data_IF_088632853128
#
_entry.id   IF_088632853128
#
_cell.length_a   1.000
_cell.length_b   1.000
_cell.length_c   1.000
_cell.angle_alpha   90.00
_cell.angle_beta   90.00
_cell.angle_gamma   90.00
#
_symmetry.space_group_name_H-M   'P 1'
#
loop_
_entity.id
_entity.type
_entity.pdbx_description
1 polymer ?
#
# COMPACT_ATOMS: atom_id res chain seq x y z
N UNK A 1 -6.71 23.05 8.59
CA UNK A 1 -6.74 22.17 9.74
C UNK A 1 -6.27 20.37 9.48
N UNK A 2 -5.52 19.95 9.20
CA UNK A 2 -5.12 18.61 9.00
C UNK A 2 -5.81 17.83 9.81
N UNK A 3 -6.86 17.25 9.63
CA UNK A 3 -7.64 16.09 9.97
C UNK A 3 -6.92 14.74 9.56
N UNK A 4 -5.63 14.60 9.32
CA UNK A 4 -5.42 13.32 9.20
C UNK A 4 -3.43 13.58 9.69
N UNK A 5 -3.78 12.67 10.94
CA UNK A 5 -2.17 12.91 11.27
C UNK A 5 -1.55 11.06 10.71
N UNK A 6 0.18 11.06 10.33
CA UNK A 6 0.47 9.84 10.00
C UNK A 6 1.94 9.86 11.27
N UNK A 7 2.02 8.68 11.83
CA UNK A 7 2.67 7.90 12.42
C UNK A 7 3.25 7.23 12.10
N UNK A 8 4.80 6.96 12.65
CA UNK A 8 5.61 5.70 11.80
C UNK A 8 6.59 5.84 13.77
N UNK A 9 7.16 4.30 13.54
CA UNK A 9 7.74 4.27 15.26
C UNK A 9 8.94 3.67 14.96
N UNK A 10 9.65 4.33 14.02
CA UNK A 10 10.79 4.03 13.35
C UNK A 10 11.49 4.25 11.95
N UNK A 11 12.27 3.18 11.61
CA UNK A 11 12.38 3.07 10.04
C UNK A 11 11.34 2.24 9.07
N UNK A 12 12.16 1.99 8.10
CA UNK A 12 11.29 1.24 6.99
C UNK A 12 10.96 -0.37 7.85
N UNK A 13 9.42 -0.59 8.25
CA UNK A 13 9.45 -1.83 8.15
C UNK A 13 8.78 -1.79 9.70
N UNK A 14 9.18 -0.67 10.30
CA UNK A 14 7.99 -0.33 11.94
C UNK A 14 6.79 -0.09 11.86
N UNK A 15 5.99 -0.34 13.01
CA UNK A 15 4.70 -0.06 12.60
C UNK A 15 4.48 1.36 12.41
N UNK A 16 3.00 1.50 11.22
CA UNK A 16 2.69 2.87 11.30
C UNK A 16 1.19 3.06 11.23
N UNK A 17 0.85 4.18 11.43
CA UNK A 17 -0.42 4.22 11.59
C UNK A 17 -0.72 5.82 11.49
N UNK A 18 -2.00 5.59 10.49
CA UNK A 18 -3.37 6.93 10.48
C UNK A 18 -4.20 7.00 11.20
N UNK A 19 -4.13 7.98 11.73
CA UNK A 19 -5.23 8.76 12.44
C UNK A 19 -5.87 9.57 11.42
N UNK A 20 -7.31 9.45 11.45
CA UNK A 20 -8.32 10.46 10.99
C UNK A 20 -9.04 11.30 12.22
N UNK A 21 -9.14 12.75 11.98
CA UNK A 21 -9.96 13.43 12.88
C UNK A 21 -9.29 13.29 14.76
N UNK A 22 -8.03 12.76 14.47
CA UNK A 22 -7.20 12.51 16.36
C UNK A 22 -8.05 10.69 16.52
N UNK A 23 -8.73 10.19 16.26
CA UNK A 23 -9.25 9.25 16.18
C UNK A 23 -8.31 8.08 16.03
N UNK A 24 -7.99 6.79 17.30
CA UNK A 24 -7.43 5.86 17.10
C UNK A 24 -7.29 5.20 15.64
N UNK A 25 -6.20 4.22 14.84
CA UNK A 25 -6.20 3.75 13.94
C UNK A 25 -7.53 2.58 13.38
N UNK A 26 -8.47 2.02 14.53
CA UNK A 26 -8.97 0.96 14.68
C UNK A 26 -10.40 1.70 14.22
N UNK A 27 -10.26 2.72 14.01
CA UNK A 27 -11.67 3.68 13.93
C UNK A 27 -11.54 3.93 12.36
N UNK A 28 -10.61 3.80 11.43
CA UNK A 28 -10.51 4.10 10.05
C UNK A 28 -10.54 2.75 9.29
N UNK A 29 -10.99 2.77 8.32
CA UNK A 29 -11.11 1.44 7.61
C UNK A 29 -10.36 1.52 5.88
N UNK A 30 -9.50 0.96 6.11
CA UNK A 30 -8.56 0.65 4.74
C UNK A 30 -9.07 0.13 3.60
N UNK A 31 -9.06 0.35 2.41
CA UNK A 31 -9.42 -0.43 1.08
C UNK A 31 -8.31 -0.56 0.24
N UNK A 32 -8.00 -1.37 -0.49
CA UNK A 32 -7.14 -1.28 -1.87
C UNK A 32 -7.72 -1.60 -2.95
N UNK A 33 -8.30 -1.18 -4.01
CA UNK A 33 -8.95 -1.72 -4.75
C UNK A 33 -10.05 -1.71 -4.89
N UNK A 34 -11.15 -1.36 -3.92
CA UNK A 34 -12.57 -2.14 -3.15
C UNK A 34 -12.56 -3.23 -2.03
N UNK A 35 -11.07 -4.22 -2.30
CA UNK A 35 -11.12 -4.67 -1.21
C UNK A 35 -10.98 -4.45 0.28
N UNK A 36 -11.64 -4.54 1.20
CA UNK A 36 -10.98 -4.10 2.91
C UNK A 36 -9.72 -5.01 3.14
N UNK A 37 -9.24 -3.88 3.93
CA UNK A 37 -8.05 -4.76 3.82
C UNK A 37 -7.98 -4.92 5.85
N UNK A 38 -7.64 -5.81 6.56
CA UNK A 38 -7.45 -5.73 8.09
C UNK A 38 -5.93 -6.88 8.10
N UNK A 39 -5.74 -6.56 9.55
CA UNK A 39 -4.34 -7.39 10.13
C UNK A 39 -5.32 -8.56 11.29
N UNK A 40 -5.14 -9.72 10.62
CA UNK A 40 -6.31 -10.51 11.88
C UNK A 40 -5.34 -11.08 12.64
N UNK A 41 -3.78 -10.62 12.82
CA UNK A 41 -2.82 -11.01 13.85
C UNK A 41 -3.07 -9.69 14.74
N UNK A 42 -3.30 -8.80 14.40
CA UNK A 42 -3.57 -7.46 15.37
C UNK A 42 -4.53 -7.46 16.10
N UNK A 43 -4.70 -7.85 17.41
CA UNK A 43 -6.27 -6.97 18.48
C UNK A 43 -6.94 -6.35 17.59
N UNK A 44 -6.77 -5.45 17.05
CA UNK A 44 -7.54 -4.37 16.59
C UNK A 44 -8.20 -4.73 15.39
N UNK A 45 -7.57 -5.66 14.57
CA UNK A 45 -7.71 -5.74 13.49
C UNK A 45 -7.49 -4.66 12.21
N UNK A 46 -6.11 -3.87 12.59
CA UNK A 46 -5.58 -2.57 11.62
C UNK A 46 -4.79 -2.65 10.99
N UNK A 47 -5.00 -1.91 9.93
CA UNK A 47 -4.01 -2.40 8.97
C UNK A 47 -2.95 -1.55 9.23
N UNK A 48 -1.38 -1.76 8.52
CA UNK A 48 -0.58 -1.87 8.78
C UNK A 48 0.19 -1.11 7.64
N UNK A 49 -0.29 0.04 7.07
CA UNK A 49 0.75 1.01 6.11
C UNK A 49 2.14 0.26 5.59
N UNK A 50 2.77 -0.16 6.08
CA UNK A 50 4.53 0.01 6.22
C UNK A 50 4.70 -1.21 5.06
N UNK A 51 4.01 -2.16 4.67
CA UNK A 51 4.05 -3.00 3.53
C UNK A 51 3.84 -2.71 2.46
N UNK A 52 3.23 -1.66 2.09
CA UNK A 52 2.74 -0.92 0.38
C UNK A 52 3.66 -0.10 0.26
N UNK A 53 4.43 0.08 -1.05
CA UNK A 53 5.04 0.61 -1.59
C UNK A 53 4.16 1.25 -2.70
N UNK A 54 5.14 2.88 -2.59
CA UNK A 54 4.25 3.86 -3.49
C UNK A 54 3.92 3.80 -4.75
N UNK A 55 5.27 2.89 -5.23
CA UNK A 55 5.66 2.81 -7.04
C UNK A 55 4.01 2.07 -7.31
N UNK A 56 3.46 1.96 -6.72
CA UNK A 56 1.82 0.31 -6.73
C UNK A 56 0.89 1.41 -6.86
N UNK A 57 0.95 2.45 -6.38
CA UNK A 57 -0.50 3.39 -6.05
C UNK A 57 -0.48 4.50 -6.98
N UNK A 58 -1.83 4.51 -7.37
CA UNK A 58 -2.00 5.51 -8.59
C UNK A 58 -2.25 6.88 -7.78
N UNK A 59 -3.35 6.74 -6.94
CA UNK A 59 -4.18 7.39 -5.89
C UNK A 59 -4.53 7.20 -4.56
N UNK A 60 -4.90 8.05 -3.26
CA UNK A 60 -5.03 7.94 -2.15
C UNK A 60 -6.43 8.41 -1.71
N UNK A 61 -7.48 7.71 -1.73
CA UNK A 61 -8.89 8.62 -1.40
C UNK A 61 -9.21 8.61 0.05
N UNK A 62 -9.24 9.94 0.72
CA UNK A 62 -9.45 9.78 1.82
C UNK A 62 -11.00 10.71 1.99
N UNK A 63 -11.82 9.36 2.44
CA UNK A 63 -12.97 9.79 2.94
C UNK A 63 -13.69 10.05 4.71
N UNK A 64 -13.57 11.08 4.65
CA UNK A 64 -13.40 12.17 6.36
C UNK A 64 -14.67 11.82 6.88
N UNK A 65 -14.79 11.37 8.46
CA UNK A 65 -16.00 11.38 8.83
C UNK A 65 -16.69 9.68 8.99
N UNK A 66 -17.83 9.88 9.91
CA UNK A 66 -18.80 8.78 9.72
C UNK A 66 -18.97 7.97 8.76
N UNK A 67 -18.84 7.10 8.07
CA UNK A 67 -18.86 6.40 6.79
C UNK A 67 -19.30 4.89 7.28
N UNK A 68 -19.96 4.38 8.28
CA UNK A 68 -19.89 2.99 9.11
C UNK A 68 -21.66 1.97 8.08
N UNK A 69 -22.20 3.44 7.79
CA UNK A 69 -23.57 2.96 6.93
C UNK A 69 -23.06 2.52 5.59
N UNK A 70 -21.94 2.94 5.22
CA UNK A 70 -21.79 2.16 3.92
C UNK A 70 -20.31 1.32 4.36
N UNK A 71 -19.55 1.46 4.79
CA UNK A 71 -18.27 0.68 5.11
C UNK A 71 -18.00 0.28 6.13
N UNK A 72 -18.94 0.12 6.90
CA UNK A 72 -19.41 -0.86 8.13
C UNK A 72 -18.64 -0.04 9.54
N UNK A 73 -18.45 -1.07 10.76
CA UNK A 73 -18.22 -0.28 12.11
C UNK A 73 -17.14 0.09 12.39
N UNK A 74 -15.90 0.24 11.45
CA UNK A 74 -14.89 0.71 11.71
C UNK A 74 -14.91 1.57 11.34
N UNK A 75 -15.28 2.35 10.50
CA UNK A 75 -15.54 3.18 9.54
C UNK A 75 -16.22 4.74 10.02
N UNK A 76 -16.24 4.83 11.44
CA UNK A 76 -16.32 6.15 12.45
C UNK A 76 -15.74 7.28 12.04
N UNK A 77 -13.95 7.32 11.86
CA UNK A 77 -13.05 8.10 11.64
C UNK A 77 -13.12 8.47 10.40
N UNK A 78 -13.60 7.60 9.08
CA UNK A 78 -13.23 7.70 8.10
C UNK A 78 -12.44 6.96 7.35
N UNK A 79 -12.83 6.44 5.82
CA UNK A 79 -11.97 5.13 5.18
C UNK A 79 -11.45 6.16 4.00
N UNK A 80 -9.86 5.06 4.28
CA UNK A 80 -8.49 5.16 3.43
C UNK A 80 -9.17 4.29 2.40
N UNK A 81 -9.09 4.99 0.86
CA UNK A 81 -9.13 4.15 -0.14
C UNK A 81 -7.94 4.32 -0.77
N UNK A 82 -7.36 3.40 -1.27
CA UNK A 82 -5.95 3.36 -2.11
C UNK A 82 -6.23 2.58 -3.50
N UNK A 83 -6.19 3.06 -4.52
CA UNK A 83 -6.15 2.97 -5.58
C UNK A 83 -5.04 2.85 -6.25
N UNK A 84 -5.10 1.12 -6.93
CA UNK A 84 -3.24 0.57 -7.49
C UNK A 84 -3.12 1.34 -9.12
N UNK A 85 -1.91 1.19 -9.78
CA UNK A 85 -1.79 1.57 -11.34
C UNK A 85 -2.63 0.72 -11.95
N UNK A 86 -3.38 1.37 -13.07
CA UNK A 86 -3.81 0.46 -13.63
C UNK A 86 -3.26 1.22 -14.95
N UNK A 87 -3.56 0.10 -16.73
CA UNK A 87 -2.64 0.52 -17.43
C UNK A 87 -3.35 1.35 -18.32
N UNK A 88 -3.03 2.81 -19.10
CA UNK A 88 -3.15 3.97 -19.91
C UNK A 88 -2.94 3.18 -21.01
N UNK A 89 -4.05 3.74 -21.80
CA UNK A 89 -3.95 3.30 -23.40
C UNK A 89 -2.42 2.99 -23.87
N UNK A 90 -2.59 1.66 -25.22
CA UNK A 90 -1.37 1.50 -25.41
C UNK A 90 -0.48 0.44 -24.63
N UNK A 91 1.20 0.33 -24.78
CA UNK A 91 1.94 0.00 -23.56
C UNK A 91 2.78 0.46 -23.66
N UNK A 92 3.16 0.37 -22.46
CA UNK A 92 4.07 0.96 -20.80
C UNK A 92 5.23 0.32 -20.73
N UNK A 93 6.20 0.48 -20.63
CA UNK A 93 7.15 -0.41 -19.89
C UNK A 93 7.87 0.33 -18.95
N UNK A 94 7.92 0.09 -17.82
CA UNK A 94 8.90 1.10 -16.40
C UNK A 94 9.65 0.49 -16.02
N UNK A 95 10.93 1.35 -15.45
CA UNK A 95 12.18 0.80 -14.97
C UNK A 95 12.71 1.75 -13.73
N UNK A 96 12.65 1.58 -12.83
CA UNK A 96 13.38 2.50 -11.98
C UNK A 96 14.09 2.08 -11.07
N UNK A 97 15.55 2.48 -10.79
CA UNK A 97 16.20 1.69 -9.28
C UNK A 97 16.36 3.19 -9.05
N UNK A 98 16.30 2.93 -7.31
CA UNK A 98 17.33 4.13 -6.74
C UNK A 98 17.76 3.14 -5.76
N UNK A 99 18.82 4.39 -5.40
CA UNK A 99 20.11 4.10 -4.42
C UNK A 99 20.02 5.05 -3.34
N UNK A 100 20.09 4.69 -2.27
CA UNK A 100 19.98 5.41 -1.59
C UNK A 100 21.27 5.20 0.38
N UNK A 101 21.21 6.18 1.21
CA UNK A 101 21.89 6.19 2.48
C UNK A 101 21.27 4.54 2.87
N UNK A 102 22.49 4.12 4.05
CA UNK A 102 22.10 2.82 4.56
C UNK A 102 21.97 1.43 4.08
N UNK A 103 22.74 1.49 2.93
CA UNK A 103 22.47 0.24 2.22
C UNK A 103 21.00 0.20 1.42
N UNK A 104 20.56 1.36 1.43
CA UNK A 104 19.31 1.32 0.96
C UNK A 104 19.22 0.89 -0.98
N UNK A 105 18.34 0.05 -1.25
CA UNK A 105 18.31 -0.02 -2.71
C UNK A 105 16.65 -0.40 -3.01
N UNK A 106 15.86 0.52 -4.12
CA UNK A 106 14.86 0.02 -4.27
C UNK A 106 14.60 -0.16 -6.35
N UNK A 107 14.31 -1.14 -6.46
CA UNK A 107 13.87 -1.83 -7.90
C UNK A 107 12.30 -2.07 -8.29
N UNK A 108 12.06 -1.25 -9.22
CA UNK A 108 10.67 -1.32 -9.74
C UNK A 108 10.26 -1.71 -11.22
N UNK A 109 9.97 -2.64 -11.44
CA UNK A 109 9.51 -3.04 -13.07
C UNK A 109 8.03 -2.82 -13.21
N UNK A 110 7.17 -2.17 -14.31
CA UNK A 110 6.22 -2.23 -13.87
C UNK A 110 6.32 -2.58 -15.94
N UNK A 111 5.27 -3.31 -16.49
CA UNK A 111 4.54 -3.49 -17.77
C UNK A 111 2.60 -3.47 -17.77
N UNK A 112 2.80 -2.55 -19.22
CA UNK A 112 1.02 -2.56 -18.74
C UNK A 112 0.54 -2.51 -20.53
N UNK A 113 -0.53 -2.90 -20.66
CA UNK A 113 -0.67 -2.43 -22.17
C UNK A 113 -2.61 -2.47 -21.58
N UNK A 114 -2.77 -1.63 -22.81
CA UNK A 114 -4.47 -1.25 -22.59
C UNK A 114 -5.23 -1.15 -24.01
N UNK A 115 -6.19 -1.72 -24.96
CA UNK A 115 -7.10 -1.29 -26.12
C UNK A 115 -8.18 -0.94 -25.64
N UNK A 116 -9.30 -1.29 -26.21
CA UNK A 116 -10.74 -0.76 -26.22
C UNK A 116 -11.38 -1.55 -25.23
N UNK A 117 -10.78 -2.93 -24.81
CA UNK A 117 -11.81 -3.71 -24.18
C UNK A 117 -11.24 -4.53 -23.12
N UNK A 118 -9.60 -4.56 -23.21
CA UNK A 118 -8.57 -4.92 -21.95
C UNK A 118 -7.82 -3.91 -21.35
N UNK A 119 -7.61 -3.93 -20.41
CA UNK A 119 -6.71 -3.33 -19.27
C UNK A 119 -5.81 -4.02 -18.37
N UNK A 120 -4.54 -4.36 -18.44
CA UNK A 120 -3.49 -5.11 -17.85
C UNK A 120 -2.40 -4.13 -17.41
N UNK A 121 -2.40 -4.37 -16.16
CA UNK A 121 -1.40 -4.14 -15.40
C UNK A 121 -0.62 -5.04 -14.59
N UNK A 122 0.65 -5.37 -14.10
CA UNK A 122 1.14 -5.77 -13.81
C UNK A 122 3.38 -4.84 -13.21
N UNK A 123 3.01 -4.81 -12.02
CA UNK A 123 4.06 -4.41 -11.50
C UNK A 123 4.76 -5.06 -10.25
N UNK A 124 6.18 -5.23 -10.24
CA UNK A 124 7.09 -5.82 -9.42
C UNK A 124 8.35 -4.77 -8.60
N UNK A 125 8.34 -5.02 -7.78
CA UNK A 125 8.73 -4.16 -6.61
C UNK A 125 9.79 -4.90 -5.78
N UNK A 126 10.84 -4.76 -5.25
CA UNK A 126 12.27 -4.72 -4.08
C UNK A 126 12.73 -3.76 -3.70
N UNK A 127 12.02 -3.75 -2.67
CA UNK A 127 12.70 -2.76 -2.04
C UNK A 127 13.75 -3.29 -0.65
N UNK A 128 15.22 -2.75 -0.32
CA UNK A 128 15.75 -3.33 0.95
C UNK A 128 16.69 -1.88 1.35
N UNK A 129 17.02 -1.77 2.86
CA UNK A 129 17.72 -1.16 3.68
C UNK A 129 18.25 -2.11 4.53
N UNK A 130 19.39 -1.63 4.64
CA UNK A 130 20.54 -2.15 6.28
C UNK A 130 19.53 -1.68 7.24
N UNK A 131 18.75 -0.57 7.01
CA UNK A 131 18.29 0.39 8.34
C UNK A 131 19.48 1.10 9.02
N UNK A 132 18.85 1.68 10.44
CA UNK A 132 19.45 1.85 10.96
C UNK A 132 18.87 1.98 12.15
N UNK A 133 19.84 1.35 13.86
CA UNK A 133 19.30 1.12 15.27
C UNK A 133 18.32 2.35 15.29
N UNK A 134 17.35 1.62 16.22
CA UNK A 134 16.76 2.41 17.20
C UNK A 134 17.17 2.87 18.33
N UNK A 135 17.84 2.22 18.48
CA UNK A 135 18.85 2.26 20.29
C UNK A 135 19.99 3.35 20.11
N UNK A 136 20.35 4.17 20.57
CA UNK A 136 21.57 5.39 20.97
C UNK A 136 22.49 4.63 20.89
N UNK A 137 22.71 3.11 21.79
CA UNK A 137 23.85 2.36 21.81
C UNK A 137 24.02 1.13 21.45
N UNK A 138 23.34 1.01 20.48
CA UNK A 138 23.78 -0.55 19.44
C UNK A 138 24.06 -0.46 18.55
N UNK A 139 24.84 -0.80 17.92
CA UNK A 139 25.37 -0.97 16.37
C UNK A 139 24.61 -1.70 15.68
N UNK A 140 23.32 -2.43 15.84
CA UNK A 140 22.71 -3.57 15.25
C UNK A 140 21.60 -2.88 14.67
N UNK A 141 21.44 -2.87 12.84
CA UNK A 141 20.60 -2.72 12.29
C UNK A 141 19.12 -2.88 12.19
N UNK A 142 18.32 -1.82 11.81
CA UNK A 142 16.83 -2.78 11.69
C UNK A 142 16.69 -2.75 10.53
N UNK A 143 17.15 -4.09 9.59
CA UNK A 143 17.27 -3.95 8.38
C UNK A 143 15.66 -4.25 8.12
N UNK A 144 15.53 -3.92 6.75
CA UNK A 144 13.92 -4.32 6.08
C UNK A 144 14.02 -4.65 4.64
N UNK A 145 13.25 -5.36 4.18
CA UNK A 145 12.99 -6.23 2.88
C UNK A 145 11.75 -6.09 2.57
N UNK A 146 11.48 -5.68 1.31
CA UNK A 146 9.71 -6.39 0.75
C UNK A 146 10.42 -6.12 -0.50
N UNK A 147 9.45 -7.51 -0.54
CA UNK A 147 9.60 -7.80 -2.08
C UNK A 147 7.75 -8.01 -2.58
N UNK A 148 7.43 -7.19 -3.44
CA UNK A 148 5.86 -7.26 -3.70
C UNK A 148 5.41 -7.69 -5.51
N UNK A 149 4.46 -7.82 -5.55
CA UNK A 149 3.96 -7.90 -6.99
C UNK A 149 2.43 -7.18 -6.38
N UNK A 150 1.63 -6.63 -7.60
CA UNK A 150 0.93 -6.71 -7.89
C UNK A 150 0.33 -6.41 -10.01
N UNK A 151 -0.92 -7.19 -9.68
CA UNK A 151 -1.23 -7.72 -10.99
C UNK A 151 -3.05 -7.26 -11.13
N UNK A 152 -3.40 -6.13 -11.97
CA UNK A 152 -4.66 -5.89 -12.60
C UNK A 152 -5.38 -6.04 -14.02
N UNK A 153 -6.18 -6.97 -14.30
CA UNK A 153 -6.62 -7.16 -15.26
C UNK A 153 -8.34 -6.55 -15.32
N UNK A 154 -8.91 -6.21 -16.22
CA UNK A 154 -9.86 -5.58 -16.59
C UNK A 154 -10.28 -6.23 -18.25
N UNK A 155 -11.83 -6.68 -18.51
CA UNK A 155 -12.06 -7.24 -19.94
C UNK A 155 -13.60 -6.67 -20.17
N UNK A 156 -14.11 -6.14 -20.76
CA UNK A 156 -14.98 -5.53 -20.93
C UNK A 156 -15.90 -6.79 -21.81
N UNK A 157 -16.75 -7.44 -21.21
CA UNK A 157 -17.42 -8.44 -21.94
C UNK A 157 -18.64 -7.71 -22.74
N UNK A 158 -19.47 -6.96 -22.35
CA UNK A 158 -20.24 -6.17 -22.72
C UNK A 158 -20.57 -4.62 -22.56
N UNK A 159 -21.34 -4.12 -23.09
CA UNK A 159 -21.53 -2.71 -22.75
C UNK A 159 -22.21 -2.72 -21.56
N UNK A 160 -22.20 -3.32 -20.55
CA UNK A 160 -23.16 -3.73 -19.23
C UNK A 160 -22.08 -4.55 -18.27
N UNK A 161 -21.31 -5.12 -18.98
CA UNK A 161 -20.83 -5.99 -18.11
C UNK A 161 -18.92 -6.27 -18.29
N UNK A 162 -18.34 -5.94 -16.83
CA UNK A 162 -17.08 -5.74 -16.89
C UNK A 162 -16.68 -6.87 -16.46
N UNK A 163 -15.52 -7.94 -16.48
CA UNK A 163 -14.66 -8.64 -15.53
C UNK A 163 -13.51 -7.93 -15.26
N UNK A 164 -13.15 -8.46 -13.76
CA UNK A 164 -11.93 -7.47 -12.66
C UNK A 164 -11.11 -8.91 -12.42
N UNK A 165 -9.96 -8.50 -12.16
CA UNK A 165 -9.29 -9.08 -11.44
C UNK A 165 -8.01 -8.33 -11.00
N UNK A 166 -8.11 -8.61 -9.66
CA UNK A 166 -6.91 -7.60 -9.29
C UNK A 166 -5.87 -9.04 -8.01
N UNK A 167 -4.81 -8.74 -8.53
CA UNK A 167 -3.79 -10.01 -7.80
C UNK A 167 -3.09 -9.22 -6.56
N UNK A 168 -2.72 -9.31 -5.74
CA UNK A 168 -1.39 -8.49 -4.57
C UNK A 168 -0.83 -9.90 -4.03
N UNK A 169 0.42 -9.75 -4.00
CA UNK A 169 1.31 -10.41 -3.02
C UNK A 169 2.38 -9.52 -2.38
N UNK A 170 2.61 -9.81 -1.03
CA UNK A 170 4.06 -8.87 -0.44
C UNK A 170 4.56 -10.30 0.30
N UNK A 171 5.83 -9.63 0.36
CA UNK A 171 6.78 -11.02 1.58
C UNK A 171 7.95 -9.82 1.31
N UNK A 172 7.67 -9.51 2.73
CA UNK A 172 8.29 -8.71 4.03
C UNK A 172 9.15 -9.19 5.22
N UNK A 173 10.44 -8.88 5.41
CA UNK A 173 11.07 -8.88 6.36
C UNK A 173 11.63 -7.81 7.57
N UNK A 174 11.75 -7.44 8.51
CA UNK A 174 11.47 -6.14 9.54
C UNK A 174 12.23 -6.87 10.01
N UNK A 175 13.83 -6.35 10.72
CA UNK A 175 14.18 -6.73 12.30
C UNK A 175 14.10 -5.21 12.81
N UNK A 176 13.76 -5.84 14.22
CA UNK A 176 13.82 -4.65 15.06
C UNK A 176 14.48 -5.30 16.38
N UNK A 177 14.57 -4.72 17.42
CA UNK A 177 15.27 -4.74 18.97
C UNK A 177 13.84 -4.97 20.00
#
# INVERSE_FOLDING_TARGET
TTSMNFFQNGGHGQTSAVQLRGLPKRYSTVYIDGVKMSDPSSVSNDFDFNHILTSQISRVEILKGNQSSVYGSGAIGGTINIITKKAEPGIQKNVNYNIGSYGTHNLSLAYSAADENDNFYIGLERFQTDGMSAMTHNDEKDAYRNNSLVANYSHQLSDQVEFKSNIRFADTFSQYD
#
